data_IF_273387741503
#
_entry.id   IF_273387741503
#
_cell.length_a   1.000
_cell.length_b   1.000
_cell.length_c   1.000
_cell.angle_alpha   90.00
_cell.angle_beta   90.00
_cell.angle_gamma   90.00
#
_symmetry.space_group_name_H-M   'P 1'
#
loop_
_entity.id
_entity.type
_entity.pdbx_description
1 polymer ?
#
# COMPACT_ATOMS: atom_id res chain seq x y z
N UNK A 1 53.32 -31.54 12.19
CA UNK A 1 52.09 -31.02 11.78
C UNK A 1 51.15 -31.89 11.79
N UNK A 2 50.24 -32.81 12.10
CA UNK A 2 49.05 -33.87 12.55
C UNK A 2 47.85 -32.81 11.43
N UNK A 3 47.96 -33.26 10.12
CA UNK A 3 46.34 -33.03 9.42
C UNK A 3 45.44 -34.12 9.79
N UNK A 4 44.81 -33.75 10.31
CA UNK A 4 43.16 -34.80 10.58
C UNK A 4 42.74 -34.35 9.20
N UNK A 5 42.83 -35.86 8.65
CA UNK A 5 41.45 -35.46 7.36
C UNK A 5 40.10 -35.74 7.95
N UNK A 6 39.36 -35.18 7.15
CA UNK A 6 38.02 -35.31 7.07
C UNK A 6 37.82 -36.64 6.43
N UNK A 7 36.79 -37.62 7.40
CA UNK A 7 36.47 -38.99 6.98
C UNK A 7 35.40 -38.52 6.37
N UNK A 8 35.55 -39.42 4.82
CA UNK A 8 34.06 -39.31 3.88
C UNK A 8 32.80 -39.92 4.56
N UNK A 9 32.57 -39.99 5.56
CA UNK A 9 31.53 -40.50 6.86
C UNK A 9 30.69 -39.32 7.16
N UNK A 10 32.02 -38.35 7.55
CA UNK A 10 31.71 -37.32 8.51
C UNK A 10 31.56 -36.44 7.63
N UNK A 11 31.41 -35.93 6.22
CA UNK A 11 30.80 -35.10 4.98
C UNK A 11 29.68 -35.92 4.94
N UNK A 12 29.18 -37.30 4.68
CA UNK A 12 28.13 -38.32 4.17
C UNK A 12 27.03 -37.06 5.38
N UNK A 13 27.52 -37.54 6.93
CA UNK A 13 26.31 -37.08 8.41
C UNK A 13 25.95 -35.80 7.83
N UNK A 14 27.01 -34.76 7.43
CA UNK A 14 26.88 -33.38 7.39
C UNK A 14 25.70 -33.20 6.27
N UNK A 15 26.37 -33.82 5.38
CA UNK A 15 25.09 -33.43 4.35
C UNK A 15 23.18 -33.76 4.37
N UNK A 16 23.54 -35.08 4.79
CA UNK A 16 22.22 -35.25 5.38
C UNK A 16 21.55 -35.01 6.53
N UNK A 17 21.98 -34.16 7.15
CA UNK A 17 21.71 -33.15 8.22
C UNK A 17 20.97 -31.79 7.62
N UNK A 18 21.97 -31.23 6.95
CA UNK A 18 21.62 -30.62 5.80
C UNK A 18 20.43 -30.70 5.09
N UNK A 19 20.61 -31.16 4.55
CA UNK A 19 19.38 -31.89 3.61
C UNK A 19 17.93 -31.97 4.57
N UNK A 20 17.77 -32.30 5.53
CA UNK A 20 16.71 -32.34 6.49
C UNK A 20 16.28 -31.04 6.87
N UNK A 21 17.42 -30.28 7.75
CA UNK A 21 17.24 -28.89 8.28
C UNK A 21 16.43 -27.88 6.82
N UNK A 22 17.08 -28.18 5.32
CA UNK A 22 16.30 -27.12 4.46
C UNK A 22 14.84 -27.50 4.07
N UNK A 23 14.47 -28.86 4.39
CA UNK A 23 12.79 -29.08 3.95
C UNK A 23 12.36 -28.58 5.25
N UNK A 24 12.49 -28.81 6.88
CA UNK A 24 12.17 -27.91 8.05
C UNK A 24 12.29 -26.01 7.72
N UNK A 25 12.94 -25.85 7.66
CA UNK A 25 13.37 -24.35 7.55
C UNK A 25 12.65 -23.56 6.13
N UNK A 26 11.90 -24.89 4.77
CA UNK A 26 11.37 -24.14 3.85
C UNK A 26 9.81 -23.42 4.35
N UNK A 27 10.14 -21.72 4.42
CA UNK A 27 8.79 -20.84 5.28
C UNK A 27 7.99 -20.74 3.85
N UNK A 28 6.33 -21.39 4.33
CA UNK A 28 5.44 -21.12 3.13
C UNK A 28 5.72 -19.39 2.55
N UNK A 29 6.70 -19.28 1.84
CA UNK A 29 6.29 -17.86 1.55
C UNK A 29 4.92 -17.30 0.63
N UNK A 30 4.19 -18.12 0.47
CA UNK A 30 2.79 -17.44 -0.42
C UNK A 30 2.26 -15.99 0.66
N UNK A 31 2.34 -16.98 2.28
CA UNK A 31 1.83 -15.93 3.05
C UNK A 31 2.56 -14.27 3.56
N UNK A 32 3.56 -14.63 3.21
CA UNK A 32 4.56 -13.50 3.36
C UNK A 32 4.13 -12.24 2.25
N UNK A 33 4.54 -12.82 1.15
CA UNK A 33 4.07 -11.97 0.27
C UNK A 33 2.56 -10.99 0.16
N UNK A 34 1.26 -11.65 0.93
CA UNK A 34 0.18 -11.57 0.66
C UNK A 34 0.05 -10.14 1.81
N UNK A 35 1.17 -10.61 3.23
CA UNK A 35 1.22 -9.57 4.31
C UNK A 35 2.13 -8.34 3.91
N UNK A 36 3.28 -8.54 3.05
CA UNK A 36 3.66 -7.41 2.40
C UNK A 36 3.13 -6.23 1.22
N UNK A 37 1.73 -6.70 0.24
CA UNK A 37 1.60 -5.91 0.16
C UNK A 37 -0.08 -5.35 0.69
N UNK A 38 -0.73 -5.99 1.96
CA UNK A 38 -0.96 -5.22 2.68
C UNK A 38 -0.84 -3.79 3.28
N UNK A 39 0.45 -4.33 3.73
CA UNK A 39 1.23 -3.35 4.43
C UNK A 39 1.41 -2.12 3.61
N UNK A 40 1.87 -2.79 2.31
CA UNK A 40 2.39 -1.48 1.03
C UNK A 40 0.79 -0.59 1.07
N UNK A 41 0.05 -1.54 1.25
CA UNK A 41 -1.40 -0.67 0.48
C UNK A 41 -1.79 0.28 1.66
N UNK A 42 -1.89 -0.14 2.78
CA UNK A 42 -1.83 0.22 4.11
C UNK A 42 -0.93 2.29 4.37
N UNK A 43 0.31 1.95 4.10
CA UNK A 43 1.19 2.88 3.89
C UNK A 43 1.18 3.49 2.71
N UNK A 44 0.45 3.54 1.40
CA UNK A 44 0.21 4.19 0.42
C UNK A 44 -0.77 4.76 0.66
N UNK A 45 -1.85 4.68 1.54
CA UNK A 45 -3.10 5.06 1.77
C UNK A 45 -2.53 6.38 2.66
N UNK A 46 -2.51 6.14 3.72
CA UNK A 46 -1.06 6.78 4.87
C UNK A 46 -0.36 8.27 4.35
N UNK A 47 0.35 7.98 3.27
CA UNK A 47 0.79 9.05 2.09
C UNK A 47 -0.12 10.14 1.72
N UNK A 48 -0.94 9.15 1.42
CA UNK A 48 -1.81 9.64 -0.07
C UNK A 48 -2.77 11.18 1.08
N UNK A 49 -3.22 10.70 2.29
CA UNK A 49 -3.90 11.38 2.81
C UNK A 49 -3.44 12.56 3.65
N UNK A 50 -1.75 12.11 4.21
CA UNK A 50 -1.05 13.25 4.98
C UNK A 50 -1.20 13.84 3.90
N UNK A 51 -0.94 13.62 2.35
CA UNK A 51 -0.75 15.13 1.34
C UNK A 51 -1.68 15.32 1.41
N UNK A 52 -2.98 15.15 1.01
CA UNK A 52 -4.42 15.49 1.17
C UNK A 52 -4.32 17.02 2.15
N UNK A 53 -4.26 16.49 3.11
CA UNK A 53 -4.16 17.14 4.39
C UNK A 53 -3.06 18.11 4.27
N UNK A 54 -1.84 17.70 3.81
CA UNK A 54 -0.91 19.12 3.74
C UNK A 54 -1.37 19.98 2.85
N UNK A 55 -2.10 20.19 1.77
CA UNK A 55 -3.15 20.59 0.74
C UNK A 55 -3.73 21.67 1.42
N UNK A 56 -4.89 21.03 2.66
CA UNK A 56 -5.91 21.60 2.62
C UNK A 56 -5.21 22.76 4.06
N UNK A 57 -4.01 22.09 4.93
CA UNK A 57 -3.87 23.10 5.91
C UNK A 57 -2.71 24.43 5.25
N UNK A 58 -2.53 24.25 4.22
CA UNK A 58 -1.80 25.11 3.14
C UNK A 58 -2.63 26.29 2.83
N UNK A 59 -4.21 25.72 2.16
CA UNK A 59 -4.84 26.43 1.58
C UNK A 59 -6.36 26.26 2.14
N UNK A 60 -6.80 26.62 3.43
CA UNK A 60 -7.71 26.92 4.20
C UNK A 60 -8.64 26.99 3.98
N UNK A 61 -8.90 28.36 3.08
CA UNK A 61 -10.00 28.44 1.87
C UNK A 61 -10.44 27.58 0.79
N UNK A 62 -10.29 26.35 0.68
CA UNK A 62 -9.70 25.78 -0.77
C UNK A 62 -10.61 23.89 -0.01
N UNK A 63 -11.19 23.64 -0.95
CA UNK A 63 -11.91 22.17 -0.67
C UNK A 63 -11.24 21.29 -0.85
N UNK A 64 -11.32 19.81 -0.97
CA UNK A 64 -10.94 18.47 -1.80
C UNK A 64 -11.29 18.48 -3.11
N UNK A 65 -11.99 19.43 -3.61
CA UNK A 65 -12.39 19.39 -5.33
C UNK A 65 -11.58 20.02 -5.58
N UNK A 66 -10.78 21.39 -4.93
CA UNK A 66 -10.12 22.37 -5.60
C UNK A 66 -8.40 21.29 -5.87
N UNK A 67 -8.74 20.48 -4.37
CA UNK A 67 -6.96 19.76 -4.82
C UNK A 67 -7.38 18.44 -5.80
N UNK A 68 -8.27 18.03 -6.44
CA UNK A 68 -8.37 17.25 -7.30
C UNK A 68 -8.23 17.73 -8.70
N UNK A 69 -8.35 19.02 -8.89
CA UNK A 69 -8.10 19.94 -9.97
C UNK A 69 -6.66 19.80 -9.78
N UNK A 70 -6.24 20.88 -8.87
CA UNK A 70 -4.69 20.99 -9.05
C UNK A 70 -3.93 19.68 -9.16
N UNK A 71 -4.08 18.69 -8.41
CA UNK A 71 -3.43 17.35 -8.29
C UNK A 71 -3.29 16.41 -9.56
N UNK A 72 -4.23 17.06 -10.74
CA UNK A 72 -4.95 16.32 -11.71
C UNK A 72 -5.23 14.85 -12.18
N UNK A 73 -6.03 14.44 -10.97
CA UNK A 73 -6.60 13.21 -10.28
C UNK A 73 -7.93 12.72 -11.50
N UNK A 74 -7.35 11.43 -12.29
CA UNK A 74 -8.78 11.24 -13.03
C UNK A 74 -9.65 10.60 -11.88
N UNK A 75 -11.04 10.39 -12.83
CA UNK A 75 -11.93 9.82 -11.82
C UNK A 75 -11.62 8.17 -12.12
N UNK A 76 -12.20 7.49 -10.78
CA UNK A 76 -12.15 6.20 -10.51
C UNK A 76 -12.60 5.34 -11.84
N UNK A 77 -12.16 4.23 -11.86
CA UNK A 77 -12.85 3.09 -12.43
C UNK A 77 -13.13 2.17 -12.10
N UNK A 78 -12.93 1.95 -10.90
CA UNK A 78 -12.94 1.25 -10.01
C UNK A 78 -13.01 1.12 -8.73
N UNK A 79 -14.24 0.78 -7.87
CA UNK A 79 -13.72 0.05 -6.11
C UNK A 79 -13.85 -0.44 -5.71
N UNK A 80 -13.39 -1.07 -4.48
CA UNK A 80 -12.89 -2.50 -3.89
C UNK A 80 -14.35 -2.95 -3.68
N UNK A 81 -14.19 -4.07 -3.84
CA UNK A 81 -15.34 -4.72 -3.27
C UNK A 81 -16.10 -4.65 -1.99
N UNK A 82 -17.48 -4.57 -1.81
CA UNK A 82 -18.07 -4.34 -0.54
C UNK A 82 -17.88 -2.39 -0.05
N UNK A 83 -16.70 -1.85 -0.75
CA UNK A 83 -16.87 -0.30 -0.59
C UNK A 83 -18.25 0.67 -1.06
N UNK A 84 -18.78 0.96 0.01
CA UNK A 84 -19.66 2.20 -0.62
C UNK A 84 -19.34 3.58 -0.46
N UNK A 85 -19.11 4.29 -1.76
CA UNK A 85 -18.65 5.63 -1.69
C UNK A 85 -19.55 6.46 -1.01
N UNK A 86 -18.65 7.33 -0.67
CA UNK A 86 -19.71 8.89 0.18
C UNK A 86 -19.75 9.92 -0.55
N UNK A 87 -18.85 10.07 -2.01
CA UNK A 87 -19.10 10.77 -2.99
C UNK A 87 -18.50 10.54 -3.97
N UNK A 88 -17.90 11.26 -5.07
CA UNK A 88 -17.03 11.35 -6.20
C UNK A 88 -15.72 10.59 -5.72
N UNK A 89 -15.27 9.59 -6.67
CA UNK A 89 -14.34 8.86 -6.91
C UNK A 89 -13.05 9.71 -7.47
N UNK A 90 -12.02 9.53 -7.21
CA UNK A 90 -10.59 10.27 -7.76
C UNK A 90 -9.39 9.24 -7.67
N UNK A 91 -8.74 8.67 -8.58
CA UNK A 91 -7.40 7.73 -8.66
C UNK A 91 -6.85 8.07 -8.06
N UNK A 92 -6.01 6.98 -6.91
CA UNK A 92 -4.60 8.09 -5.87
C UNK A 92 -3.78 7.13 -6.32
N UNK A 93 -3.98 6.10 -7.28
CA UNK A 93 -2.83 4.84 -7.49
C UNK A 93 -1.39 5.81 -7.98
N UNK A 94 -1.60 6.79 -9.01
CA UNK A 94 -0.65 7.48 -10.18
C UNK A 94 0.05 8.04 -8.83
N UNK A 95 1.32 8.67 -8.54
CA UNK A 95 2.58 9.81 -8.26
C UNK A 95 1.83 10.90 -8.39
N UNK A 96 1.53 11.55 -7.63
CA UNK A 96 1.66 13.39 -7.62
C UNK A 96 2.72 13.65 -7.26
N UNK A 97 3.17 15.04 -7.54
CA UNK A 97 3.73 16.21 -7.37
C UNK A 97 3.18 17.38 -7.58
N UNK A 98 2.39 18.30 -6.71
CA UNK A 98 2.16 19.41 -6.69
C UNK A 98 3.11 19.70 -5.53
N UNK A 99 3.52 19.90 -4.70
CA UNK A 99 4.94 20.33 -4.19
C UNK A 99 5.40 19.53 -3.37
N UNK A 100 6.72 20.37 -2.75
CA UNK A 100 7.21 19.40 -1.83
C UNK A 100 6.46 18.79 -0.88
N UNK A 101 5.85 19.11 0.19
CA UNK A 101 4.91 19.10 0.89
C UNK A 101 3.40 18.16 0.55
N UNK A 102 3.21 18.03 -0.78
CA UNK A 102 2.13 17.83 -1.10
C UNK A 102 2.57 16.65 -2.68
N UNK A 103 2.59 15.66 -1.91
CA UNK A 103 3.26 14.76 -2.85
C UNK A 103 3.14 13.15 -2.54
N UNK A 104 2.88 12.72 -3.32
CA UNK A 104 3.18 10.70 -2.81
C UNK A 104 3.77 10.41 -4.42
N UNK A 105 4.10 9.00 -3.74
CA UNK A 105 5.15 8.36 -5.32
C UNK A 105 3.77 7.43 -5.28
N UNK A 106 4.08 6.86 -7.21
CA UNK A 106 3.12 6.26 -7.50
C UNK A 106 3.23 4.50 -6.84
N UNK A 107 1.77 4.20 -6.55
CA UNK A 107 1.53 3.12 -5.72
C UNK A 107 1.76 1.62 -6.36
N UNK A 108 2.44 0.51 -5.38
CA UNK A 108 2.69 -0.74 -5.96
C UNK A 108 2.23 -1.27 -7.26
N UNK A 109 2.20 -2.16 -7.93
CA UNK A 109 1.62 -2.43 -9.19
C UNK A 109 0.52 -3.53 -8.55
N UNK A 110 0.40 -4.11 -7.10
CA UNK A 110 -0.40 -5.02 -6.62
C UNK A 110 -1.89 -4.03 -5.88
N UNK A 111 -1.28 -2.77 -5.77
CA UNK A 111 -1.96 -1.46 -4.83
C UNK A 111 -2.82 -0.89 -5.62
N UNK A 112 -3.78 -0.98 -5.77
CA UNK A 112 -5.15 0.57 -5.78
C UNK A 112 -5.55 1.44 -4.65
N UNK A 113 -5.48 2.18 -5.32
CA UNK A 113 -5.66 3.66 -4.30
C UNK A 113 -7.34 4.40 -5.09
N UNK A 114 -8.46 4.68 -4.15
CA UNK A 114 -9.11 5.49 -4.34
C UNK A 114 -9.06 6.90 -3.17
N UNK A 115 -9.48 8.28 -3.51
CA UNK A 115 -10.13 9.30 -2.86
C UNK A 115 -11.34 9.18 -3.15
N UNK A 116 -12.18 8.77 -2.34
CA UNK A 116 -13.89 8.99 -2.30
C UNK A 116 -13.85 10.82 -1.60
N UNK A 117 -14.49 11.50 -2.45
CA UNK A 117 -14.73 12.91 -1.60
C UNK A 117 -16.27 13.22 -1.62
N UNK A 118 -16.72 13.91 -0.77
CA UNK A 118 -17.75 14.54 -0.54
C UNK A 118 -18.33 15.10 -1.75
N UNK A 119 -19.86 15.15 -2.04
CA UNK A 119 -20.57 15.93 -3.26
C UNK A 119 -19.59 17.65 -3.47
N UNK A 120 -19.84 18.21 -1.90
CA UNK A 120 -19.89 19.12 -1.54
C UNK A 120 -17.77 19.75 -0.92
N UNK A 121 -16.90 18.54 -1.32
CA UNK A 121 -15.67 18.97 -1.49
C UNK A 121 -15.25 19.10 0.41
N UNK A 122 -16.26 18.86 1.36
CA UNK A 122 -16.22 19.53 2.54
C UNK A 122 -15.20 17.71 3.49
N UNK A 123 -15.68 16.85 3.18
CA UNK A 123 -15.20 15.25 3.52
C UNK A 123 -14.25 14.42 2.82
N UNK A 124 -13.54 13.84 2.80
CA UNK A 124 -12.53 12.56 1.92
C UNK A 124 -12.13 11.75 2.97
N UNK A 125 -11.81 10.55 2.10
CA UNK A 125 -11.18 9.55 2.55
C UNK A 125 -10.61 9.20 1.79
N UNK A 126 -9.56 8.28 2.21
CA UNK A 126 -8.29 7.66 1.15
C UNK A 126 -8.64 6.34 1.67
N UNK A 127 -8.78 5.21 0.36
CA UNK A 127 -9.44 3.90 0.19
C UNK A 127 -8.03 3.48 -0.76
N UNK A 128 -7.57 2.40 0.05
CA UNK A 128 -6.82 1.44 -0.48
C UNK A 128 -6.99 -0.29 -0.74
N UNK A 129 -6.95 -1.10 -1.76
CA UNK A 129 -6.80 -2.18 -1.74
C UNK A 129 -5.76 -2.55 -2.60
N UNK A 130 -5.42 -3.96 -2.20
CA UNK A 130 -4.78 -5.28 -3.23
C UNK A 130 -5.48 -5.75 -4.31
N UNK A 131 -5.19 -5.65 -5.48
CA UNK A 131 -5.99 -6.27 -6.80
C UNK A 131 -5.76 -7.99 -6.45
N UNK A 132 -7.34 -8.57 -6.71
CA UNK A 132 -6.96 -10.44 -6.31
C UNK A 132 -7.44 -10.62 -5.02
N UNK A 133 -7.98 -9.39 -3.99
CA UNK A 133 -8.12 -9.71 -2.96
C UNK A 133 -9.87 -9.52 -2.60
N UNK A 134 -10.26 -10.96 -2.16
CA UNK A 134 -11.72 -10.57 -2.40
C UNK A 134 -12.11 -9.62 -1.09
N UNK A 135 -11.52 -9.48 -0.21
CA UNK A 135 -12.24 -8.74 0.69
C UNK A 135 -11.28 -7.95 1.76
N UNK A 136 -10.41 -7.54 1.49
CA UNK A 136 -9.31 -6.36 2.37
C UNK A 136 -9.28 -5.47 1.69
N UNK A 137 -9.88 -4.12 1.88
CA UNK A 137 -9.67 -2.79 1.73
C UNK A 137 -9.51 -1.91 2.94
N UNK A 138 -8.74 -0.87 3.07
CA UNK A 138 -8.44 -0.21 4.24
C UNK A 138 -8.70 1.28 3.77
N UNK A 139 -9.18 1.69 4.96
CA UNK A 139 -9.37 3.32 4.92
C UNK A 139 -8.51 3.85 5.52
N UNK A 140 -7.57 4.51 4.89
CA UNK A 140 -6.42 5.34 5.06
C UNK A 140 -6.88 6.64 6.06
N UNK A 141 -7.56 6.53 6.65
CA UNK A 141 -7.99 8.42 7.18
C UNK A 141 -9.15 8.40 6.45
N UNK A 142 -9.76 9.78 7.43
CA UNK A 142 -11.50 10.11 7.12
C UNK A 142 -11.45 11.35 7.58
N UNK A 143 -11.43 12.65 7.20
CA UNK A 143 -11.42 14.31 7.03
C UNK A 143 -12.58 14.49 6.90
N UNK A 144 -13.23 15.74 7.75
CA UNK A 144 -14.06 16.81 7.77
C UNK A 144 -13.50 17.94 7.65
N UNK A 145 -13.81 18.82 6.38
CA UNK A 145 -13.36 20.30 6.84
C UNK A 145 -14.73 21.05 7.29
N UNK A 146 -14.21 21.35 8.53
CA UNK A 146 -15.54 22.54 9.54
C UNK A 146 -15.13 23.68 9.24
#
# INVERSE_FOLDING_TARGET
MKRSGFTLIEIVIVLAIIAVLIVFLAPRGQRAQSQQDELMAQSHGGIVYQAVQNYLLQKVNKTVNDFVTVAGLASASSTPPGYTPAGDLYDCTAGVNVNTAVRWPQAPPSVRCVLDVSAAGERFAVVTWVDGHIKTYYVNGRAVLR
#
